data_IF_046482980042
#
_entry.id   IF_046482980042
#
_cell.length_a   1.000
_cell.length_b   1.000
_cell.length_c   1.000
_cell.angle_alpha   90.00
_cell.angle_beta   90.00
_cell.angle_gamma   90.00
#
_symmetry.space_group_name_H-M   'P 1'
#
loop_
_entity.id
_entity.type
_entity.pdbx_description
1 polymer ?
#
# COMPACT_ATOMS: atom_id res chain seq x y z
N UNK A 1 -12.69 28.92 13.69
CA UNK A 1 -11.61 27.93 12.65
C UNK A 1 -12.71 26.71 12.13
N UNK A 2 -13.68 26.87 11.22
CA UNK A 2 -14.59 25.39 10.63
C UNK A 2 -13.44 23.90 10.46
N UNK A 3 -13.33 23.05 11.34
CA UNK A 3 -13.35 21.95 10.60
C UNK A 3 -13.69 21.64 9.00
N UNK A 4 -12.82 20.65 8.75
CA UNK A 4 -13.38 20.48 7.37
C UNK A 4 -11.80 18.76 7.52
N UNK A 5 -12.16 17.97 8.01
CA UNK A 5 -11.84 16.50 8.06
C UNK A 5 -12.66 15.32 7.37
N UNK A 6 -12.15 15.76 6.02
CA UNK A 6 -13.16 14.72 5.21
C UNK A 6 -13.08 13.38 5.32
N UNK A 7 -14.13 12.70 6.19
CA UNK A 7 -13.59 11.49 6.63
C UNK A 7 -14.69 10.58 5.30
N UNK A 8 -13.98 10.20 4.19
CA UNK A 8 -14.85 9.03 3.50
C UNK A 8 -14.93 7.69 4.01
N UNK A 9 -15.56 7.61 5.09
CA UNK A 9 -16.11 6.27 5.53
C UNK A 9 -17.00 5.67 4.54
N UNK A 10 -16.66 5.10 2.92
CA UNK A 10 -17.92 4.39 2.32
C UNK A 10 -17.41 3.29 2.59
N UNK A 11 -18.67 2.75 3.28
CA UNK A 11 -19.22 1.12 3.52
C UNK A 11 -20.02 0.79 2.16
N UNK A 12 -19.55 0.77 0.95
CA UNK A 12 -20.09 0.17 -0.26
C UNK A 12 -20.49 -0.90 -0.31
N UNK A 13 -21.79 -1.63 0.03
CA UNK A 13 -22.19 -3.10 -0.63
C UNK A 13 -22.10 -3.10 -1.76
N UNK A 14 -21.47 -3.78 -2.44
CA UNK A 14 -21.19 -3.81 -3.91
C UNK A 14 -21.75 -5.14 -4.19
N UNK A 15 -22.70 -4.85 -5.90
CA UNK A 15 -23.37 -6.06 -6.36
C UNK A 15 -22.38 -6.77 -6.74
N UNK A 16 -22.60 -8.27 -6.97
CA UNK A 16 -21.98 -9.04 -7.30
C UNK A 16 -20.94 -9.25 -8.69
N UNK A 17 -20.67 -8.22 -9.62
CA UNK A 17 -19.96 -7.02 -10.83
C UNK A 17 -19.88 -6.05 -10.59
N UNK A 18 -19.68 -5.16 -9.60
CA UNK A 18 -19.52 -4.19 -9.46
C UNK A 18 -18.08 -3.73 -9.83
N UNK A 19 -17.68 -3.24 -10.62
CA UNK A 19 -16.06 -2.82 -10.43
C UNK A 19 -16.00 -1.28 -9.94
N UNK A 20 -15.31 -1.11 -8.97
CA UNK A 20 -14.79 0.54 -8.07
C UNK A 20 -13.61 0.38 -8.12
N UNK A 21 -14.03 2.00 -8.60
CA UNK A 21 -12.41 2.55 -9.25
C UNK A 21 -12.27 4.28 -8.67
N UNK A 22 -11.21 3.74 -7.61
CA UNK A 22 -11.22 5.18 -6.79
C UNK A 22 -9.84 6.08 -6.76
N UNK A 23 -10.04 6.99 -7.51
CA UNK A 23 -8.56 7.92 -7.99
C UNK A 23 -8.66 9.30 -7.19
N UNK A 24 -7.57 9.54 -6.16
CA UNK A 24 -7.59 10.41 -5.91
C UNK A 24 -6.42 11.07 -5.80
N UNK A 25 -5.73 12.48 -6.12
CA UNK A 25 -4.48 13.51 -7.16
C UNK A 25 -4.82 14.73 -5.60
N UNK A 26 -3.65 15.00 -5.28
CA UNK A 26 -3.98 15.65 -4.49
C UNK A 26 -2.54 16.87 -4.71
N UNK A 27 -2.68 18.29 -4.79
CA UNK A 27 -1.11 18.94 -4.84
C UNK A 27 -1.48 20.03 -4.01
N UNK A 28 -0.55 20.58 -2.79
CA UNK A 28 -0.53 21.09 -1.90
C UNK A 28 0.45 21.55 -0.75
N UNK A 29 0.66 22.44 0.08
CA UNK A 29 1.00 23.02 0.99
C UNK A 29 0.54 22.50 2.07
N UNK A 30 1.49 22.48 3.29
CA UNK A 30 1.19 22.01 4.82
C UNK A 30 1.04 21.32 5.26
N UNK A 31 -0.14 20.51 6.00
CA UNK A 31 -0.29 19.52 6.73
C UNK A 31 -1.33 18.76 5.90
N UNK A 32 -0.88 17.24 5.39
CA UNK A 32 -1.34 16.06 4.60
C UNK A 32 -1.27 14.98 5.29
N UNK A 33 -2.49 14.33 4.95
CA UNK A 33 -2.75 12.85 6.00
C UNK A 33 -3.31 11.96 4.53
N UNK A 34 -2.98 10.84 4.31
CA UNK A 34 -3.67 10.12 3.57
C UNK A 34 -4.25 8.50 4.52
N UNK A 35 -4.54 8.15 3.96
CA UNK A 35 -5.06 6.53 4.83
C UNK A 35 -6.09 5.59 3.51
N UNK A 36 -5.72 4.35 2.95
CA UNK A 36 -6.11 3.41 2.56
C UNK A 36 -6.22 2.39 3.59
N UNK A 37 -7.03 1.34 3.57
CA UNK A 37 -7.22 0.59 3.93
C UNK A 37 -8.21 -0.10 3.74
N UNK A 38 -7.81 -1.68 2.85
CA UNK A 38 -8.47 -2.15 1.97
C UNK A 38 -8.06 -3.61 2.05
N UNK A 39 -8.94 -4.33 2.94
CA UNK A 39 -8.68 -5.96 3.22
C UNK A 39 -7.05 -5.95 3.38
N UNK A 40 -6.21 -6.48 2.52
CA UNK A 40 -4.46 -6.69 2.67
C UNK A 40 -3.80 -5.62 2.29
N UNK A 41 -4.14 -4.96 1.49
CA UNK A 41 -3.61 -3.38 1.27
C UNK A 41 -3.86 -2.22 2.50
N UNK A 42 -2.50 -1.65 2.93
CA UNK A 42 -2.40 -0.81 3.51
C UNK A 42 -1.70 0.40 2.78
N UNK A 43 -1.79 1.98 3.05
CA UNK A 43 -1.19 2.85 2.18
C UNK A 43 -1.57 4.03 3.10
N UNK A 44 -0.46 4.67 3.61
CA UNK A 44 -0.76 5.97 4.88
C UNK A 44 0.47 6.65 4.44
N UNK A 45 0.23 8.46 4.45
CA UNK A 45 1.06 8.83 4.38
C UNK A 45 0.82 10.04 5.52
N UNK A 46 2.05 10.65 5.83
CA UNK A 46 1.79 11.93 6.83
C UNK A 46 3.16 12.88 6.23
N UNK A 47 2.53 14.47 5.90
CA UNK A 47 3.78 15.16 5.87
C UNK A 47 3.25 16.65 6.51
N UNK A 48 4.37 17.37 6.30
CA UNK A 48 4.65 18.90 6.73
C UNK A 48 5.42 19.47 5.67
N UNK A 49 4.95 20.04 4.45
CA UNK A 49 5.32 20.69 3.81
C UNK A 49 4.74 20.87 1.93
N UNK A 50 5.55 20.87 0.99
CA UNK A 50 5.00 20.68 -0.22
C UNK A 50 5.21 19.57 -0.67
N UNK A 51 3.64 18.90 -1.09
CA UNK A 51 3.30 17.94 -1.39
C UNK A 51 2.87 17.25 -3.17
N UNK A 52 2.69 16.39 -3.48
CA UNK A 52 1.98 15.90 -4.69
C UNK A 52 1.83 14.39 -4.01
N UNK A 53 0.68 13.86 -4.64
CA UNK A 53 -0.19 12.42 -4.10
C UNK A 53 -1.10 12.23 -5.41
N UNK A 54 -0.52 11.12 -5.35
CA UNK A 54 -1.94 10.21 -6.34
C UNK A 54 -1.61 8.77 -6.29
N UNK A 55 -3.14 8.71 -6.04
CA UNK A 55 -3.79 7.44 -5.63
C UNK A 55 -4.48 6.93 -6.98
N UNK A 56 -4.54 5.37 -7.40
CA UNK A 56 -5.25 4.60 -8.22
C UNK A 56 -5.60 3.30 -7.38
N UNK A 57 -7.05 3.39 -6.46
CA UNK A 57 -7.68 1.52 -6.33
C UNK A 57 -8.45 1.04 -7.31
N UNK A 58 -7.99 0.27 -7.54
CA UNK A 58 -9.06 -0.73 -8.79
C UNK A 58 -9.64 -1.77 -7.60
N UNK A 59 -10.87 -2.41 -7.44
CA UNK A 59 -11.46 -3.19 -6.74
C UNK A 59 -12.38 -3.82 -7.79
N UNK A 60 -12.23 -5.18 -8.34
CA UNK A 60 -13.19 -5.75 -9.12
C UNK A 60 -13.16 -7.20 -8.32
N UNK A 61 -14.33 -8.04 -8.00
CA UNK A 61 -14.44 -8.87 -7.41
C UNK A 61 -13.66 -9.04 -6.46
N UNK A 62 -13.01 -10.67 -6.63
CA UNK A 62 -11.61 -10.88 -5.45
C UNK A 62 -10.52 -9.57 -5.82
N UNK A 63 -10.81 -9.37 -7.04
CA UNK A 63 -9.38 -8.57 -7.61
C UNK A 63 -8.80 -7.24 -6.70
N UNK A 64 -7.65 -7.07 -5.97
CA UNK A 64 -7.54 -5.40 -5.65
C UNK A 64 -6.47 -5.28 -6.68
N UNK A 65 -6.19 -3.93 -7.08
CA UNK A 65 -5.31 -3.83 -7.35
C UNK A 65 -4.90 -1.63 -7.33
N UNK A 66 -3.86 -1.38 -6.61
CA UNK A 66 -3.40 -0.10 -5.60
C UNK A 66 -2.19 0.49 -6.28
N UNK A 67 -2.50 1.49 -6.84
CA UNK A 67 -1.09 2.33 -6.73
C UNK A 67 -1.13 3.35 -6.27
N UNK A 68 -0.18 3.93 -5.71
CA UNK A 68 -0.13 4.89 -5.35
C UNK A 68 1.37 5.77 -5.52
N UNK A 69 1.63 7.07 -5.53
CA UNK A 69 2.94 8.03 -5.57
C UNK A 69 2.87 9.12 -4.97
N UNK A 70 3.96 9.31 -4.18
CA UNK A 70 4.23 10.38 -3.35
C UNK A 70 5.49 10.93 -3.70
N UNK A 71 5.03 12.54 -3.96
CA UNK A 71 6.64 13.09 -3.97
C UNK A 71 5.98 14.28 -2.98
N UNK A 72 7.51 14.56 -1.71
CA UNK A 72 7.33 15.88 -0.65
C UNK A 72 8.50 16.28 -0.64
N UNK A 73 8.36 17.59 -0.27
CA UNK A 73 9.24 18.19 0.27
C UNK A 73 9.54 18.87 1.54
N UNK A 74 9.76 18.16 2.66
CA UNK A 74 9.42 18.12 3.78
C UNK A 74 9.47 17.23 5.06
N UNK A 75 9.15 17.37 6.37
CA UNK A 75 9.05 16.57 7.39
C UNK A 75 7.89 15.39 7.32
N UNK A 76 8.09 14.41 6.81
CA UNK A 76 6.96 13.38 6.84
C UNK A 76 7.23 11.70 7.69
N UNK A 77 6.00 11.00 7.09
CA UNK A 77 6.39 9.45 7.24
C UNK A 77 5.10 9.10 6.03
N UNK A 78 5.59 7.86 5.51
CA UNK A 78 4.99 6.95 4.22
C UNK A 78 5.25 5.61 4.79
N UNK A 79 3.87 4.81 4.56
CA UNK A 79 4.20 3.57 4.94
C UNK A 79 3.24 2.45 3.78
N UNK A 80 3.41 1.60 3.56
CA UNK A 80 2.97 0.94 2.48
C UNK A 80 3.21 -0.53 3.07
N UNK A 81 2.05 -1.05 2.53
CA UNK A 81 2.13 -2.52 3.35
C UNK A 81 1.24 -3.93 2.67
N UNK A 82 1.73 -4.69 2.11
CA UNK A 82 0.72 -6.16 2.10
C UNK A 82 0.79 -7.13 2.87
N UNK A 83 -0.02 -7.89 3.09
CA UNK A 83 1.04 -9.11 4.10
C UNK A 83 1.93 -9.29 4.36
N UNK A 84 2.43 -9.63 3.13
CA UNK A 84 3.82 -10.48 2.89
C UNK A 84 4.87 -9.52 2.44
N UNK A 85 4.91 -7.84 2.23
CA UNK A 85 5.92 -7.01 1.71
C UNK A 85 5.35 -5.55 2.77
N UNK A 86 5.96 -5.28 3.54
CA UNK A 86 5.99 -3.93 4.11
C UNK A 86 6.91 -3.06 4.21
N UNK A 87 6.98 -1.70 3.53
CA UNK A 87 7.64 -0.61 3.90
C UNK A 87 7.27 0.50 4.80
N UNK A 88 8.18 0.85 5.69
CA UNK A 88 8.03 1.96 6.69
C UNK A 88 9.39 3.13 6.23
N UNK A 89 8.57 4.23 5.92
CA UNK A 89 9.63 5.19 6.04
C UNK A 89 9.42 6.64 6.74
N UNK A 90 10.28 7.12 7.76
CA UNK A 90 10.12 8.22 8.68
C UNK A 90 11.45 8.98 8.46
N UNK A 91 10.84 10.11 9.43
CA UNK A 91 11.81 11.23 9.79
C UNK A 91 12.30 11.85 8.43
N UNK A 92 11.49 11.45 7.22
CA UNK A 92 11.90 11.49 5.92
C UNK A 92 11.99 13.47 5.53
N UNK A 93 12.78 13.47 4.42
CA UNK A 93 13.19 14.68 3.52
C UNK A 93 13.33 14.51 2.03
N UNK A 94 12.50 15.15 1.10
CA UNK A 94 12.98 14.71 -0.22
C UNK A 94 12.37 13.72 -0.73
N UNK A 95 11.31 12.64 -0.22
CA UNK A 95 10.91 11.63 -1.24
C UNK A 95 10.64 11.94 -2.05
N UNK A 96 10.41 10.84 -2.77
CA UNK A 96 9.78 10.59 -3.81
C UNK A 96 9.67 8.90 -3.71
N UNK A 97 8.30 8.52 -3.75
CA UNK A 97 8.21 6.98 -3.37
C UNK A 97 6.78 6.62 -4.20
N UNK A 98 7.42 5.47 -4.99
CA UNK A 98 5.94 4.75 -5.87
C UNK A 98 5.12 2.97 -5.40
N UNK A 99 4.52 2.87 -5.03
CA UNK A 99 3.96 2.12 -4.46
C UNK A 99 2.89 1.03 -5.50
N UNK A 100 3.26 -0.20 -5.99
CA UNK A 100 2.22 -0.66 -6.46
C UNK A 100 1.63 -2.34 -5.66
N UNK A 101 0.44 -2.20 -5.45
CA UNK A 101 0.22 -3.81 -4.81
C UNK A 101 -0.39 -4.47 -5.84
N UNK A 102 -0.67 -5.97 -5.89
CA UNK A 102 -1.82 -6.43 -7.01
C UNK A 102 -1.89 -7.72 -5.95
N UNK A 103 -3.29 -8.13 -5.60
CA UNK A 103 -3.51 -9.52 -5.14
C UNK A 103 -4.98 -9.94 -5.34
N UNK A 104 -4.88 -11.28 -5.71
CA UNK A 104 -6.42 -11.88 -5.49
C UNK A 104 -7.03 -12.20 -4.21
N UNK A 105 -8.17 -11.39 -3.69
CA UNK A 105 -8.41 -11.40 -2.56
C UNK A 105 -9.16 -13.24 -2.73
N UNK A 106 -8.88 -14.17 -2.04
CA UNK A 106 -9.51 -15.90 -1.68
C UNK A 106 -10.44 -15.52 -1.12
N UNK A 107 -11.77 -15.10 -1.57
CA UNK A 107 -12.93 -15.02 -1.18
C UNK A 107 -13.30 -16.66 -0.64
N UNK A 108 -13.57 -17.01 0.55
CA UNK A 108 -13.25 -18.30 1.46
C UNK A 108 -14.66 -18.93 1.69
N UNK A 109 -15.19 -18.25 0.89
CA UNK A 109 -16.85 -19.03 1.16
C UNK A 109 -17.33 -19.84 -0.03
N UNK A 110 -16.32 -19.94 -1.35
CA UNK A 110 -16.42 -21.13 -2.37
C UNK A 110 -15.58 -21.92 -2.57
N UNK A 111 -15.17 -22.89 -1.51
CA UNK A 111 -13.79 -24.00 -1.57
C UNK A 111 -14.36 -24.97 -1.66
N UNK A 112 -15.80 -25.22 -2.18
CA UNK A 112 -16.02 -26.37 -2.25
C UNK A 112 -16.95 -26.20 -3.85
N UNK A 113 -16.11 -27.02 -4.90
CA UNK A 113 -16.09 -27.60 -6.10
C UNK A 113 -16.02 -26.22 -7.07
N UNK A 114 -14.44 -26.05 -7.53
CA UNK A 114 -13.47 -26.12 -8.83
C UNK A 114 -12.13 -25.50 -9.17
N UNK A 115 -11.68 -26.80 -8.90
CA UNK A 115 -10.11 -26.67 -9.19
C UNK A 115 -10.12 -26.16 -10.76
N UNK A 116 -9.58 -25.11 -10.92
CA UNK A 116 -9.21 -24.71 -12.14
C UNK A 116 -8.46 -23.56 -11.73
N UNK A 117 -7.20 -23.90 -12.32
CA UNK A 117 -6.25 -23.04 -13.03
C UNK A 117 -6.10 -21.67 -12.57
N UNK A 118 -6.28 -20.83 -11.97
CA UNK A 118 -5.51 -19.37 -11.66
C UNK A 118 -4.30 -19.83 -10.95
N UNK A 119 -2.70 -19.47 -11.81
CA UNK A 119 -1.95 -19.13 -10.24
C UNK A 119 -2.16 -17.67 -10.00
N UNK A 120 -2.69 -18.14 -8.83
CA UNK A 120 -2.66 -16.40 -7.76
C UNK A 120 -1.58 -16.20 -7.27
N UNK A 121 -1.15 -14.70 -8.02
CA UNK A 121 -0.28 -14.51 -7.68
C UNK A 121 -0.32 -12.71 -6.95
N UNK A 122 -0.33 -12.84 -5.55
CA UNK A 122 -0.13 -11.69 -5.09
C UNK A 122 1.44 -10.97 -6.07
N UNK A 123 1.51 -9.36 -6.13
CA UNK A 123 2.99 -8.67 -6.78
C UNK A 123 2.61 -7.63 -5.60
N UNK A 124 4.06 -7.32 -5.12
CA UNK A 124 4.01 -5.57 -4.89
C UNK A 124 5.27 -5.25 -5.09
N UNK A 125 5.72 -3.60 -5.45
CA UNK A 125 6.45 -3.28 -5.80
C UNK A 125 6.67 -2.20 -4.89
N UNK A 126 7.50 -1.61 -4.27
CA UNK A 126 8.10 -0.33 -3.62
C UNK A 126 9.11 0.26 -4.12
N UNK A 127 8.96 1.40 -4.69
CA UNK A 127 10.59 2.26 -5.11
C UNK A 127 10.50 3.39 -4.25
N UNK A 128 11.15 4.08 -3.37
CA UNK A 128 11.25 4.97 -2.81
C UNK A 128 12.56 5.70 -2.70
N UNK A 129 12.81 7.32 -2.99
CA UNK A 129 14.22 7.29 -2.65
C UNK A 129 13.94 9.04 -1.87
N UNK A 130 15.05 9.14 -1.07
CA UNK A 130 15.18 10.42 -0.13
C UNK A 130 16.16 10.11 0.86
N UNK A 131 15.91 11.21 2.23
CA UNK A 131 16.97 10.97 3.36
C UNK A 131 16.14 10.39 4.37
N UNK A 132 15.63 9.76 5.16
CA UNK A 132 15.29 9.57 6.53
C UNK A 132 15.87 8.29 6.99
N UNK A 133 14.78 7.58 7.67
CA UNK A 133 14.74 6.04 7.96
C UNK A 133 13.63 4.91 7.27
N UNK A 134 14.20 4.32 6.74
CA UNK A 134 13.90 3.28 6.25
C UNK A 134 13.75 1.84 6.96
N UNK A 135 12.66 1.22 7.05
CA UNK A 135 12.31 -0.31 7.61
C UNK A 135 11.35 -1.16 6.67
N UNK A 136 12.40 -1.85 6.06
CA UNK A 136 11.16 -3.17 5.06
C UNK A 136 11.38 -4.65 5.83
N UNK A 137 10.58 -4.69 5.56
CA UNK A 137 10.00 -6.39 5.51
C UNK A 137 9.70 -6.99 4.50
N UNK A 138 9.68 -8.95 4.37
CA UNK A 138 8.88 -9.38 3.68
C UNK A 138 8.91 -10.32 4.51
N UNK A 139 7.67 -11.11 4.28
CA UNK A 139 7.20 -12.07 5.69
C UNK A 139 6.47 -12.91 4.42
N UNK A 140 6.31 -14.32 4.74
CA UNK A 140 6.00 -15.34 4.33
C UNK A 140 4.99 -16.30 5.42
N UNK A 141 3.59 -16.95 5.20
CA UNK A 141 3.00 -17.45 5.69
C UNK A 141 3.89 -18.74 6.58
N UNK A 142 3.90 -18.95 8.05
CA UNK A 142 4.75 -19.88 8.76
C UNK A 142 3.72 -20.65 9.82
N UNK A 143 4.04 -21.46 10.53
CA UNK A 143 3.35 -22.50 10.80
C UNK A 143 2.07 -21.61 12.14
N UNK A 144 0.76 -22.22 11.97
CA UNK A 144 -0.18 -21.81 12.91
C UNK A 144 -0.44 -20.22 12.85
N UNK A 145 -0.27 -19.83 11.64
CA UNK A 145 -0.37 -18.13 11.13
C UNK A 145 0.46 -17.62 11.50
N UNK A 146 1.68 -17.86 12.08
CA UNK A 146 2.63 -16.96 12.52
C UNK A 146 3.49 -16.18 11.27
N UNK A 147 3.52 -15.37 10.86
CA UNK A 147 4.92 -14.86 9.61
C UNK A 147 5.95 -15.22 10.19
N UNK A 148 7.02 -15.54 9.29
CA UNK A 148 8.00 -15.94 9.20
C UNK A 148 8.79 -14.80 8.18
N UNK A 149 9.68 -13.86 9.21
CA UNK A 149 10.76 -12.52 8.40
C UNK A 149 11.49 -13.70 7.19
N UNK A 150 11.48 -13.26 6.12
CA UNK A 150 12.12 -13.69 5.09
C UNK A 150 13.34 -12.96 4.76
N UNK A 151 12.80 -11.66 4.85
CA UNK A 151 14.40 -10.82 4.60
C UNK A 151 13.80 -9.50 5.55
N UNK A 152 14.65 -9.01 5.87
CA UNK A 152 14.48 -7.12 6.42
C UNK A 152 15.64 -6.39 6.36
N UNK A 153 15.43 -5.03 5.78
CA UNK A 153 16.33 -3.93 5.42
C UNK A 153 16.04 -2.62 6.74
N UNK A 154 17.39 -2.67 7.10
CA UNK A 154 17.04 -1.06 7.73
C UNK A 154 18.25 -0.46 7.43
N UNK A 155 17.65 0.68 7.14
CA UNK A 155 18.96 2.28 6.61
C UNK A 155 18.45 3.68 7.22
N UNK A 156 19.30 4.54 7.58
CA UNK A 156 19.61 5.83 8.08
C UNK A 156 20.41 6.31 7.06
N UNK A 157 19.58 7.48 6.66
CA UNK A 157 20.58 8.55 5.49
C UNK A 157 19.65 8.53 4.57
N UNK A 158 20.83 8.92 3.36
CA UNK A 158 20.20 8.67 1.76
C UNK A 158 19.90 7.94 1.76
N UNK A 159 19.20 7.18 0.37
CA UNK A 159 18.85 6.08 0.17
C UNK A 159 18.11 6.17 -1.25
N UNK A 160 17.90 4.99 -1.34
CA UNK A 160 16.70 4.89 -2.65
C UNK A 160 16.67 3.17 -2.60
N UNK A 161 15.44 2.51 -2.97
CA UNK A 161 15.11 1.32 -2.77
C UNK A 161 14.13 1.24 -3.72
N UNK A 162 14.11 -0.31 -4.37
CA UNK A 162 13.32 -0.86 -5.46
C UNK A 162 13.32 -2.14 -5.06
N UNK A 163 12.47 -2.63 -4.03
CA UNK A 163 11.66 -3.37 -3.66
C UNK A 163 10.54 -3.94 -3.83
N UNK A 164 10.46 -5.56 -4.44
CA UNK A 164 9.68 -6.19 -5.34
C UNK A 164 9.33 -7.67 -4.68
N UNK A 165 8.39 -7.84 -3.99
CA UNK A 165 7.79 -9.14 -4.03
C UNK A 165 7.08 -9.92 -4.93
N UNK A 166 7.05 -11.07 -5.42
CA UNK A 166 5.94 -12.02 -5.78
C UNK A 166 5.80 -13.11 -5.28
N UNK A 167 4.67 -13.65 -5.06
CA UNK A 167 4.49 -15.06 -4.08
C UNK A 167 3.23 -15.73 -5.54
N UNK A 168 3.64 -17.27 -6.10
CA UNK A 168 3.10 -17.63 -7.34
C UNK A 168 2.42 -19.26 -5.91
N UNK A 169 1.38 -19.43 -5.88
CA UNK A 169 0.39 -20.48 -5.50
C UNK A 169 0.86 -21.64 -6.12
#
# INVERSE_FOLDING_TARGET
>A
MLLFAICCCLSVMLPADGKVEIKEDFIGAGEFQTLTNYDLARDRSSCQGDMAYGRSLILSGSDCSMFSGFEFDGLGSYQVASPEHFLRLSELSNLSATAVIRFRADNSEEKESFQQNSSESSYTLFQASGRGRVREHVLSAGPKGRPIELTSTYHAGTFQINSSTRFEA
#
